data_IF_281540040749
#
_entry.id   IF_281540040749
#
_cell.length_a   1.000
_cell.length_b   1.000
_cell.length_c   1.000
_cell.angle_alpha   90.00
_cell.angle_beta   90.00
_cell.angle_gamma   90.00
#
_symmetry.space_group_name_H-M   'P 1'
#
loop_
_entity.id
_entity.type
_entity.pdbx_description
1 polymer ?
#
# COMPACT_ATOMS: atom_id res chain seq x y z
N UNK A 1 -16.31 29.40 3.14
CA UNK A 1 -15.40 28.76 3.50
C UNK A 1 -13.93 28.33 4.06
N UNK A 2 -14.50 26.79 5.02
CA UNK A 2 -13.82 26.45 6.29
C UNK A 2 -12.69 26.14 5.10
N UNK A 3 -11.26 27.01 5.75
CA UNK A 3 -9.92 26.07 5.63
C UNK A 3 -9.04 26.02 6.89
N UNK A 4 -8.15 25.09 6.85
CA UNK A 4 -7.13 24.74 7.64
C UNK A 4 -6.14 25.91 7.69
N UNK A 5 -5.28 26.39 8.23
CA UNK A 5 -3.94 27.24 8.84
C UNK A 5 -3.43 27.32 7.65
N UNK A 6 -3.07 26.28 6.90
CA UNK A 6 -1.90 26.34 5.80
C UNK A 6 -2.43 27.14 4.79
N UNK A 7 -3.71 26.27 4.23
CA UNK A 7 -4.75 26.85 2.82
C UNK A 7 -5.59 28.43 3.31
N UNK A 8 -5.72 28.68 4.50
CA UNK A 8 -6.11 29.73 4.98
C UNK A 8 -5.13 31.03 4.42
N UNK A 9 -3.70 30.29 5.28
CA UNK A 9 -2.74 31.43 4.77
C UNK A 9 -2.38 31.83 3.09
N UNK A 10 -2.53 30.60 2.60
CA UNK A 10 -2.16 30.41 1.11
C UNK A 10 -3.03 31.31 0.45
N UNK A 11 -4.41 31.01 0.72
CA UNK A 11 -5.43 31.70 0.03
C UNK A 11 -5.67 33.35 0.54
N UNK A 12 -5.40 33.95 1.88
CA UNK A 12 -4.97 34.87 2.00
C UNK A 12 -3.58 35.70 1.21
N UNK A 13 -2.72 35.28 0.75
CA UNK A 13 -1.67 35.68 0.14
C UNK A 13 -1.54 35.58 -1.15
N UNK A 14 -2.85 34.88 -1.48
CA UNK A 14 -3.35 34.82 -3.58
C UNK A 14 -4.39 36.04 -3.39
N UNK A 15 -5.21 36.22 -2.76
CA UNK A 15 -5.80 37.59 -2.60
C UNK A 15 -5.07 38.55 -2.36
N UNK A 16 -4.02 38.71 -1.76
CA UNK A 16 -2.95 39.87 -1.71
C UNK A 16 -2.14 40.28 -2.36
N UNK A 17 -1.60 38.90 -3.54
CA UNK A 17 -0.96 39.37 -5.20
C UNK A 17 -1.89 39.79 -5.56
N UNK A 18 -3.13 38.93 -5.84
CA UNK A 18 -4.26 39.86 -7.08
C UNK A 18 -4.71 41.31 -6.56
N UNK A 19 -4.43 41.59 -5.39
CA UNK A 19 -5.24 43.56 -5.15
C UNK A 19 -3.82 43.68 -5.30
N UNK A 20 -2.24 43.32 -5.23
CA UNK A 20 -0.89 44.02 -5.30
C UNK A 20 -1.12 44.04 -6.78
N UNK A 21 -1.45 43.07 -7.63
CA UNK A 21 -1.26 43.11 -9.12
C UNK A 21 -2.66 43.62 -10.15
N UNK A 22 -3.43 44.27 -9.03
CA UNK A 22 -4.50 44.72 -10.06
C UNK A 22 -5.46 43.87 -10.73
N UNK A 23 -5.73 42.65 -10.64
CA UNK A 23 -6.29 41.80 -11.00
C UNK A 23 -7.80 41.95 -9.85
N UNK A 24 -7.54 42.19 -9.11
CA UNK A 24 -8.55 42.45 -7.94
C UNK A 24 -8.85 43.75 -7.13
N UNK A 25 -9.97 44.80 -7.58
CA UNK A 25 -10.13 45.71 -6.42
C UNK A 25 -10.08 45.10 -4.57
N UNK A 26 -9.60 46.39 -4.40
CA UNK A 26 -9.62 45.95 -2.43
C UNK A 26 -10.71 45.94 -1.73
N UNK A 27 -11.94 46.12 -2.59
CA UNK A 27 -13.13 45.96 -2.53
C UNK A 27 -13.71 44.42 -2.14
N UNK A 28 -13.33 43.92 -3.68
CA UNK A 28 -13.54 42.34 -4.05
C UNK A 28 -12.41 41.14 -3.00
N UNK A 29 -11.26 41.69 -3.16
CA UNK A 29 -10.41 41.11 -2.04
C UNK A 29 -10.93 41.20 -1.01
N UNK A 30 -11.26 42.14 -0.31
CA UNK A 30 -12.81 42.40 1.17
C UNK A 30 -13.80 40.91 1.45
N UNK A 31 -14.64 41.02 0.07
CA UNK A 31 -15.45 40.24 -0.45
C UNK A 31 -15.03 39.06 0.07
N UNK A 32 -13.97 38.27 -1.12
CA UNK A 32 -13.52 37.05 -0.77
C UNK A 32 -13.24 36.88 0.77
N UNK A 33 -12.23 37.90 1.15
CA UNK A 33 -11.68 37.02 2.61
C UNK A 33 -12.74 37.18 3.43
N UNK A 34 -14.17 37.97 3.67
CA UNK A 34 -15.17 37.52 4.33
C UNK A 34 -15.65 36.40 4.00
N UNK A 35 -15.54 35.63 2.76
CA UNK A 35 -16.22 34.47 2.43
C UNK A 35 -15.40 33.11 2.89
N UNK A 36 -14.17 33.26 3.52
CA UNK A 36 -13.56 32.38 4.04
C UNK A 36 -13.47 32.58 5.70
N UNK A 37 -13.27 31.82 6.24
CA UNK A 37 -13.50 31.06 7.76
C UNK A 37 -12.07 30.35 8.25
N UNK A 38 -11.40 30.48 8.96
CA UNK A 38 -10.13 29.87 9.47
C UNK A 38 -11.20 28.60 10.32
N UNK A 39 -10.29 27.59 10.33
CA UNK A 39 -10.66 26.10 10.53
C UNK A 39 -9.81 26.60 11.90
N UNK A 40 -10.21 26.49 13.27
CA UNK A 40 -9.14 26.48 14.18
C UNK A 40 -8.19 25.75 15.00
N UNK A 41 -8.85 24.27 14.06
CA UNK A 41 -8.69 23.30 14.91
C UNK A 41 -8.85 22.19 13.68
N UNK A 42 -7.61 21.39 13.43
CA UNK A 42 -7.40 20.40 12.28
C UNK A 42 -8.08 19.02 12.38
N UNK A 43 -9.78 18.93 12.56
CA UNK A 43 -10.33 17.93 12.95
C UNK A 43 -10.14 16.45 11.86
N UNK A 44 -9.95 16.81 11.00
CA UNK A 44 -8.91 15.25 10.17
C UNK A 44 -8.02 14.88 10.81
N UNK A 45 -7.18 15.53 11.28
CA UNK A 45 -5.92 15.23 11.98
C UNK A 45 -6.19 14.59 13.27
N UNK A 46 -7.14 14.96 13.55
CA UNK A 46 -7.75 14.49 14.94
C UNK A 46 -8.39 13.40 14.93
N UNK A 47 -9.56 13.60 13.81
CA UNK A 47 -9.81 11.89 13.79
C UNK A 47 -8.89 10.76 13.26
N UNK A 48 -8.20 11.37 12.42
CA UNK A 48 -7.41 10.61 11.93
C UNK A 48 -6.11 9.74 13.09
N UNK A 49 -5.81 10.80 14.01
CA UNK A 49 -5.06 9.65 15.36
C UNK A 49 -5.84 8.97 16.19
N UNK A 50 -7.02 9.63 16.06
CA UNK A 50 -7.97 9.24 17.28
C UNK A 50 -8.75 7.67 16.97
N UNK A 51 -9.05 7.33 15.41
CA UNK A 51 -8.86 6.06 15.05
C UNK A 51 -7.37 5.33 15.07
N UNK A 52 -6.48 5.74 14.89
CA UNK A 52 -5.75 5.27 15.05
C UNK A 52 -5.16 4.74 16.93
N UNK A 53 -5.70 5.44 17.54
CA UNK A 53 -5.69 5.66 19.24
C UNK A 53 -6.63 4.71 19.65
N UNK A 54 -7.89 4.72 19.14
CA UNK A 54 -9.01 3.38 19.16
C UNK A 54 -8.74 2.41 18.71
N UNK A 55 -7.86 1.79 17.37
CA UNK A 55 -7.06 0.62 16.82
C UNK A 55 -6.70 0.23 18.07
N UNK A 56 -5.75 1.53 18.76
CA UNK A 56 -4.84 0.49 20.33
C UNK A 56 -5.58 0.33 21.04
N UNK A 57 -6.02 0.90 21.20
CA UNK A 57 -6.94 0.40 22.49
C UNK A 57 -7.89 -0.77 22.31
N UNK A 58 -8.61 -1.02 21.34
CA UNK A 58 -9.26 -2.25 20.61
C UNK A 58 -8.04 -3.01 21.11
N UNK A 59 -6.75 -2.98 20.27
CA UNK A 59 -6.18 -4.35 20.19
C UNK A 59 -5.40 -4.65 22.14
N UNK A 60 -5.41 -3.58 22.87
CA UNK A 60 -5.42 -3.52 24.15
C UNK A 60 -5.98 -4.28 24.73
N UNK A 61 -6.94 -3.78 24.82
CA UNK A 61 -8.67 -4.27 25.24
C UNK A 61 -8.70 -6.06 24.88
N UNK A 62 -8.54 -6.46 23.60
CA UNK A 62 -8.21 -7.66 23.47
C UNK A 62 -7.19 -8.28 23.59
N UNK A 63 -6.34 -7.32 24.07
CA UNK A 63 -4.91 -8.33 24.87
C UNK A 63 -5.66 -8.10 26.24
N UNK A 64 -6.21 -7.53 26.91
CA UNK A 64 -6.59 -7.60 28.48
C UNK A 64 -7.47 -8.39 29.02
N UNK A 65 -8.03 -9.10 27.64
CA UNK A 65 -8.92 -9.95 27.84
C UNK A 65 -8.67 -11.23 28.00
N UNK A 66 -7.12 -11.65 27.70
CA UNK A 66 -6.85 -12.90 28.37
C UNK A 66 -6.19 -12.90 29.53
N UNK A 67 -6.37 -11.24 30.47
CA UNK A 67 -5.83 -11.79 31.77
C UNK A 67 -7.47 -11.86 32.52
N UNK A 68 -8.38 -12.12 32.14
CA UNK A 68 -9.60 -11.61 33.03
C UNK A 68 -10.34 -13.40 32.75
N UNK A 69 -10.87 -13.94 33.92
CA UNK A 69 -10.79 -15.32 34.27
C UNK A 69 -12.25 -15.85 33.63
N UNK A 70 -12.87 -14.28 33.75
CA UNK A 70 -14.47 -15.03 33.84
C UNK A 70 -14.58 -14.67 31.75
N UNK A 71 -14.32 -13.95 31.79
CA UNK A 71 -14.17 -13.60 30.00
C UNK A 71 -13.49 -14.71 28.93
N UNK A 72 -12.22 -15.21 29.66
CA UNK A 72 -11.26 -16.48 28.98
C UNK A 72 -12.18 -17.51 29.41
N UNK A 73 -13.19 -17.89 30.65
CA UNK A 73 -14.20 -18.85 30.04
C UNK A 73 -15.03 -18.83 29.28
N UNK A 74 -15.42 -17.62 28.82
CA UNK A 74 -16.77 -17.92 28.00
C UNK A 74 -16.02 -17.87 25.81
N UNK A 75 -14.91 -17.38 25.92
CA UNK A 75 -13.72 -17.41 25.66
C UNK A 75 -13.84 -18.87 25.17
N UNK A 76 -13.47 -19.44 26.54
CA UNK A 76 -12.79 -21.41 26.00
C UNK A 76 -14.13 -22.30 25.70
N UNK A 77 -15.32 -21.49 26.29
CA UNK A 77 -16.37 -22.61 25.92
C UNK A 77 -16.95 -22.09 24.28
N UNK A 78 -16.50 -20.80 23.73
CA UNK A 78 -16.51 -20.99 22.08
C UNK A 78 -14.97 -21.61 21.55
N UNK A 79 -14.25 -21.38 22.32
CA UNK A 79 -13.10 -22.66 21.64
C UNK A 79 -13.22 -24.03 21.67
N UNK A 80 -14.10 -24.29 22.98
CA UNK A 80 -14.79 -25.62 22.96
C UNK A 80 -15.72 -25.78 22.11
N UNK A 81 -16.41 -25.25 21.09
CA UNK A 81 -17.25 -25.62 19.61
C UNK A 81 -16.51 -26.33 19.31
N UNK A 82 -17.36 -26.89 17.51
CA UNK A 82 -16.47 -27.30 16.43
C UNK A 82 -16.10 -26.16 15.53
N UNK A 83 -15.19 -26.51 14.91
CA UNK A 83 -14.42 -25.38 14.16
C UNK A 83 -15.49 -25.11 13.04
N UNK A 84 -16.75 -25.61 12.52
CA UNK A 84 -17.88 -25.46 11.79
C UNK A 84 -18.83 -24.48 11.94
N UNK A 85 -18.76 -25.02 13.93
CA UNK A 85 -19.77 -23.58 14.29
C UNK A 85 -18.96 -22.40 14.20
N UNK A 86 -18.14 -22.06 14.85
CA UNK A 86 -17.22 -21.14 15.08
C UNK A 86 -16.69 -20.24 13.86
N UNK A 87 -16.71 -21.25 12.61
CA UNK A 87 -16.67 -20.66 11.05
C UNK A 87 -18.09 -20.10 10.30
N UNK A 88 -19.43 -20.21 11.00
CA UNK A 88 -20.63 -20.01 10.92
C UNK A 88 -20.57 -19.03 11.70
N UNK A 89 -20.86 -18.83 13.14
CA UNK A 89 -20.79 -17.77 13.92
C UNK A 89 -19.80 -16.28 13.46
N UNK A 90 -18.85 -16.56 12.76
CA UNK A 90 -17.93 -15.34 12.40
C UNK A 90 -18.44 -14.97 10.87
N UNK A 91 -18.77 -15.96 10.56
CA UNK A 91 -19.41 -15.69 8.69
C UNK A 91 -20.41 -14.50 9.08
N UNK A 92 -21.49 -15.37 10.28
CA UNK A 92 -22.78 -14.44 10.21
C UNK A 92 -22.37 -12.74 11.02
N UNK A 93 -21.82 -12.82 11.94
CA UNK A 93 -20.67 -11.45 11.95
C UNK A 93 -19.98 -10.80 11.36
N UNK A 94 -19.61 -10.86 10.20
CA UNK A 94 -18.71 -10.52 9.21
C UNK A 94 -19.62 -10.02 8.21
N UNK A 95 -20.64 -10.58 7.82
CA UNK A 95 -21.78 -10.27 7.15
C UNK A 95 -22.66 -8.87 8.17
N UNK A 96 -22.47 -9.30 8.82
CA UNK A 96 -23.47 -8.51 9.65
C UNK A 96 -22.38 -6.71 9.80
N UNK A 97 -21.19 -6.83 9.56
CA UNK A 97 -20.42 -5.49 9.69
C UNK A 97 -20.20 -5.63 8.35
N UNK A 98 -19.72 -5.92 7.21
CA UNK A 98 -20.41 -5.44 5.31
C UNK A 98 -21.86 -4.98 5.45
N UNK A 99 -22.46 -5.43 5.62
CA UNK A 99 -24.17 -5.03 5.64
C UNK A 99 -24.36 -3.70 6.77
N UNK A 100 -23.55 -3.83 7.74
CA UNK A 100 -23.41 -2.45 8.28
C UNK A 100 -22.81 -1.16 7.53
N UNK A 101 -21.74 -1.44 7.22
CA UNK A 101 -20.42 -0.87 6.39
C UNK A 101 -21.26 -0.21 5.47
N UNK A 102 -22.19 -1.58 4.17
CA UNK A 102 -23.16 -1.05 3.25
C UNK A 102 -23.98 0.31 2.98
N UNK A 103 -24.75 0.25 4.16
CA UNK A 103 -26.06 0.58 4.33
C UNK A 103 -25.53 2.17 5.66
N UNK A 104 -24.30 2.24 5.93
CA UNK A 104 -24.13 3.79 6.14
C UNK A 104 -23.07 4.47 5.31
N UNK A 105 -22.58 3.58 4.31
CA UNK A 105 -21.97 4.28 3.31
C UNK A 105 -23.23 4.74 1.98
N UNK A 106 -24.22 4.47 1.95
CA UNK A 106 -25.27 4.78 1.22
C UNK A 106 -25.73 6.07 2.13
N UNK A 107 -26.18 5.84 3.62
CA UNK A 107 -26.93 6.95 4.51
C UNK A 107 -25.82 8.06 4.79
N UNK A 108 -25.08 8.01 5.05
CA UNK A 108 -23.82 9.06 5.34
C UNK A 108 -22.49 8.81 5.02
N UNK A 109 -22.36 8.85 3.77
CA UNK A 109 -21.05 8.81 2.81
C UNK A 109 -20.27 9.89 2.90
N UNK A 110 -20.30 10.85 3.47
CA UNK A 110 -19.13 11.99 4.63
C UNK A 110 -18.59 11.48 5.53
N UNK A 111 -18.95 10.07 6.27
CA UNK A 111 -18.15 9.76 7.10
C UNK A 111 -17.08 8.82 6.39
N UNK A 112 -16.38 8.91 5.47
CA UNK A 112 -15.62 7.77 4.73
C UNK A 112 -14.78 6.96 6.06
N UNK A 113 -13.85 6.87 6.94
CA UNK A 113 -13.23 6.57 7.63
C UNK A 113 -13.88 5.27 8.42
N UNK A 114 -15.04 6.16 9.26
CA UNK A 114 -15.96 5.00 9.59
C UNK A 114 -16.55 4.16 8.70
N UNK A 115 -16.67 4.21 7.85
CA UNK A 115 -17.23 3.12 6.60
C UNK A 115 -16.46 2.36 6.36
N UNK A 116 -15.24 2.86 6.07
CA UNK A 116 -14.20 1.61 5.82
C UNK A 116 -13.66 1.18 7.01
N UNK A 117 -13.87 1.33 8.05
CA UNK A 117 -13.56 0.71 9.32
C UNK A 117 -14.32 -0.34 9.66
N UNK A 118 -15.64 -0.22 9.11
CA UNK A 118 -16.30 -1.38 9.49
C UNK A 118 -16.04 -2.58 8.59
N UNK A 119 -15.86 -1.88 6.87
CA UNK A 119 -15.21 -3.43 5.69
C UNK A 119 -14.23 -3.62 6.78
N UNK A 120 -13.40 -2.79 7.12
CA UNK A 120 -12.15 -3.61 7.79
C UNK A 120 -12.17 -4.39 8.67
N UNK A 121 -12.97 -4.34 9.70
CA UNK A 121 -12.75 -5.10 10.90
C UNK A 121 -13.94 -6.20 10.03
N UNK A 122 -14.59 -5.94 9.54
CA UNK A 122 -15.31 -7.04 8.75
C UNK A 122 -14.38 -7.80 7.50
N UNK A 123 -13.63 -7.33 7.13
CA UNK A 123 -12.14 -8.26 6.50
C UNK A 123 -11.71 -9.01 7.54
N UNK A 124 -11.17 -8.25 9.02
CA UNK A 124 -10.47 -9.06 9.89
C UNK A 124 -11.24 -11.01 10.17
N UNK A 125 -12.59 -10.73 10.13
CA UNK A 125 -13.82 -11.46 10.73
C UNK A 125 -13.66 -12.95 9.81
N UNK A 126 -13.72 -12.09 8.78
CA UNK A 126 -13.87 -13.17 7.49
C UNK A 126 -12.56 -14.20 7.62
N UNK A 127 -11.07 -13.60 7.38
CA UNK A 127 -9.97 -13.87 7.69
C UNK A 127 -9.80 -15.10 8.79
N UNK A 128 -10.05 -15.00 9.50
CA UNK A 128 -10.33 -15.83 10.74
C UNK A 128 -11.83 -16.94 10.62
N UNK A 129 -12.54 -16.66 10.17
CA UNK A 129 -14.33 -17.21 10.16
C UNK A 129 -13.53 -18.19 8.54
N UNK A 130 -12.88 -18.55 7.33
CA UNK A 130 -12.00 -18.68 6.44
C UNK A 130 -10.98 -19.88 6.84
N UNK A 131 -10.29 -19.37 8.00
CA UNK A 131 -9.50 -19.78 8.86
C UNK A 131 -9.52 -21.51 9.52
N UNK A 132 -10.73 -21.32 10.08
CA UNK A 132 -11.94 -22.23 11.22
C UNK A 132 -12.43 -22.76 10.33
N UNK A 133 -13.26 -22.19 8.91
CA UNK A 133 -13.84 -23.25 7.50
C UNK A 133 -12.90 -24.00 7.20
N UNK A 134 -11.34 -23.94 6.76
CA UNK A 134 -10.79 -24.08 6.37
C UNK A 134 -9.88 -25.97 7.31
N UNK A 135 -9.78 -25.63 8.87
CA UNK A 135 -9.71 -26.42 9.72
C UNK A 135 -11.15 -27.69 9.93
N UNK A 136 -12.16 -26.76 10.08
CA UNK A 136 -13.56 -27.78 9.99
C UNK A 136 -13.57 -28.73 8.38
N UNK A 137 -13.42 -28.38 7.32
CA UNK A 137 -12.92 -28.97 6.26
C UNK A 137 -11.31 -29.92 6.08
N UNK A 138 -11.03 -29.79 6.48
CA UNK A 138 -9.31 -30.54 6.61
C UNK A 138 -9.57 -31.51 6.33
N UNK A 139 -8.59 -32.27 5.16
CA UNK A 139 -8.54 -33.37 4.50
C UNK A 139 -7.19 -34.08 4.95
N UNK A 140 -6.56 -33.44 5.75
CA UNK A 140 -5.20 -33.80 6.17
C UNK A 140 -4.18 -33.33 4.87
N UNK A 141 -4.75 -33.06 3.97
CA UNK A 141 -3.26 -32.73 2.32
C UNK A 141 -2.60 -31.14 3.07
N UNK A 142 -2.27 -30.13 3.73
CA UNK A 142 -2.17 -29.78 3.72
C UNK A 142 -1.91 -28.55 3.07
N UNK A 143 -3.25 -28.43 1.91
CA UNK A 143 -3.36 -27.14 0.58
C UNK A 143 -4.32 -26.41 1.02
N UNK A 144 -3.94 -24.96 1.57
CA UNK A 144 -4.80 -24.35 1.95
C UNK A 144 -4.82 -23.03 1.15
N UNK A 145 -4.27 -23.13 -0.45
CA UNK A 145 -4.45 -22.04 -1.14
C UNK A 145 -5.67 -21.47 -1.47
N UNK A 146 -6.33 -22.67 -1.85
CA UNK A 146 -8.14 -22.37 -2.30
C UNK A 146 -8.37 -21.69 -1.12
N UNK A 147 -8.25 -21.68 0.39
CA UNK A 147 -9.05 -21.04 1.74
C UNK A 147 -8.10 -19.29 1.18
N UNK A 148 -7.14 -19.00 0.61
CA UNK A 148 -6.89 -17.92 0.27
C UNK A 148 -7.45 -17.01 -0.62
N UNK A 149 -7.48 -18.20 -1.66
CA UNK A 149 -7.92 -17.42 -2.86
C UNK A 149 -9.39 -17.05 -2.52
N UNK A 150 -10.38 -18.05 -1.72
CA UNK A 150 -11.68 -17.77 -1.60
C UNK A 150 -11.88 -16.55 -0.37
N UNK A 151 -10.71 -16.03 0.01
CA UNK A 151 -10.60 -14.69 1.12
C UNK A 151 -10.20 -13.18 0.11
N UNK A 152 -8.86 -13.63 -0.94
CA UNK A 152 -9.29 -13.30 -2.07
C UNK A 152 -10.49 -12.78 -2.75
N UNK A 153 -11.07 -13.87 -3.36
CA UNK A 153 -12.67 -13.58 -3.96
C UNK A 153 -13.23 -12.88 -3.07
N UNK A 154 -13.55 -12.52 -1.72
CA UNK A 154 -14.45 -12.07 -1.04
C UNK A 154 -14.25 -10.62 -0.65
N UNK A 155 -13.06 -10.21 -0.39
CA UNK A 155 -12.58 -8.98 -0.36
C UNK A 155 -12.43 -8.10 -1.77
N UNK A 156 -12.23 -8.85 -3.22
CA UNK A 156 -12.52 -8.63 -4.25
C UNK A 156 -13.40 -7.54 -4.37
N UNK A 157 -14.79 -8.93 -4.58
CA UNK A 157 -16.02 -8.38 -4.24
C UNK A 157 -16.65 -7.35 -3.90
N UNK A 158 -16.28 -7.81 -2.64
CA UNK A 158 -16.62 -6.55 -1.56
C UNK A 158 -16.12 -4.80 -1.83
N UNK A 159 -15.24 -5.21 -2.34
CA UNK A 159 -14.28 -4.29 -2.51
C UNK A 159 -14.54 -3.27 -4.54
N UNK A 160 -15.36 -4.10 -5.23
CA UNK A 160 -16.09 -4.10 -6.23
C UNK A 160 -16.98 -3.46 -6.34
N UNK A 161 -18.45 -4.38 -5.98
CA UNK A 161 -19.63 -3.99 -5.79
C UNK A 161 -19.74 -2.42 -4.60
N UNK A 162 -19.01 -2.25 -3.72
CA UNK A 162 -18.84 -0.82 -3.42
C UNK A 162 -17.60 -0.24 -3.80
N UNK A 163 -17.27 0.06 -4.02
CA UNK A 163 -15.92 0.59 -4.85
C UNK A 163 -15.28 0.85 -3.16
N UNK A 164 -14.60 0.52 -2.66
CA UNK A 164 -13.73 0.77 -1.67
C UNK A 164 -12.24 -0.11 -1.93
N UNK A 165 -11.16 0.99 -1.79
CA UNK A 165 -9.91 0.85 -2.28
C UNK A 165 -9.25 0.03 -1.00
N UNK A 166 -9.43 0.05 0.32
CA UNK A 166 -9.30 -0.84 1.67
C UNK A 166 -9.60 -2.56 1.12
N UNK A 167 -10.64 -2.86 0.79
CA UNK A 167 -10.96 -4.01 0.06
C UNK A 167 -10.62 -4.43 -0.94
N UNK A 168 -10.52 -3.78 -2.19
CA UNK A 168 -10.10 -4.32 -2.91
C UNK A 168 -8.37 -4.16 -3.33
N UNK A 169 -7.82 -3.82 -2.37
CA UNK A 169 -6.25 -3.65 -2.11
C UNK A 169 -6.25 -4.88 -1.23
N UNK A 170 -6.74 -5.37 0.19
CA UNK A 170 -6.47 -6.44 0.54
C UNK A 170 -6.77 -8.11 -0.57
N UNK A 171 -7.66 -7.47 -1.26
CA UNK A 171 -7.88 -8.75 -2.20
C UNK A 171 -7.36 -8.88 -3.34
N UNK A 172 -6.37 -8.14 -3.50
CA UNK A 172 -5.04 -8.37 -4.37
C UNK A 172 -3.71 -8.57 -3.76
N UNK A 173 -3.90 -8.03 -2.19
CA UNK A 173 -3.06 -8.66 -1.27
C UNK A 173 -3.29 -10.49 -1.02
N UNK A 174 -4.50 -10.65 -0.58
CA UNK A 174 -4.62 -11.86 -0.67
C UNK A 174 -4.86 -12.76 -2.08
N UNK A 175 -4.72 -12.20 -3.00
CA UNK A 175 -4.83 -12.79 -4.51
C UNK A 175 -3.20 -12.98 -4.87
N UNK A 176 -2.24 -12.53 -4.55
CA UNK A 176 -0.54 -12.24 -4.36
C UNK A 176 -0.11 -13.55 -3.74
N UNK A 177 -0.50 -13.91 -2.40
CA UNK A 177 -0.39 -14.55 -1.27
C UNK A 177 -1.03 -16.33 -1.39
N UNK A 178 -2.21 -16.14 -2.68
CA UNK A 178 -3.02 -17.76 -3.07
C UNK A 178 -1.89 -17.84 -4.36
N UNK A 179 -1.63 -16.50 -4.81
CA UNK A 179 -0.58 -17.05 -6.72
C UNK A 179 0.30 -17.83 -6.08
N UNK A 180 1.50 -17.01 -5.09
CA UNK A 180 2.66 -17.43 -4.29
C UNK A 180 2.35 -18.81 -3.93
N UNK A 181 1.24 -19.28 -2.82
CA UNK A 181 0.62 -20.52 -2.26
C UNK A 181 0.85 -21.34 -3.57
N UNK A 182 -0.11 -21.13 -4.12
CA UNK A 182 -0.45 -22.54 -5.35
C UNK A 182 0.86 -22.78 -6.51
N UNK A 183 1.43 -21.77 -6.61
CA UNK A 183 2.53 -22.00 -7.81
C UNK A 183 3.73 -22.46 -6.95
N UNK A 184 3.45 -22.71 -5.40
CA UNK A 184 4.36 -23.59 -4.23
C UNK A 184 3.68 -24.99 -4.26
N UNK A 185 2.75 -25.12 -4.65
CA UNK A 185 2.11 -26.56 -4.10
C UNK A 185 2.01 -26.97 -5.47
N UNK A 186 2.50 -26.70 -6.51
CA UNK A 186 2.64 -27.16 -8.08
C UNK A 186 3.88 -27.47 -8.12
N UNK A 187 4.83 -27.14 -7.58
CA UNK A 187 6.61 -26.84 -7.44
C UNK A 187 6.60 -27.71 -6.46
N UNK A 188 5.80 -28.21 -5.61
CA UNK A 188 6.45 -29.45 -4.02
C UNK A 188 6.86 -28.51 -3.29
N UNK A 189 7.16 -27.10 -3.15
CA UNK A 189 7.65 -26.52 -2.49
C UNK A 189 8.89 -26.20 -2.93
N UNK A 190 9.23 -26.46 -4.23
CA UNK A 190 10.46 -26.49 -5.18
C UNK A 190 10.60 -24.77 -5.07
N UNK A 191 12.03 -24.20 -5.56
CA UNK A 191 12.10 -23.50 -6.09
C UNK A 191 11.52 -22.50 -7.29
N UNK A 192 11.32 -23.64 -8.33
CA UNK A 192 10.62 -23.47 -9.90
C UNK A 192 9.56 -24.14 -9.94
N UNK A 193 8.87 -23.01 -10.51
CA UNK A 193 7.47 -23.54 -11.23
C UNK A 193 7.70 -23.13 -12.48
N UNK A 194 7.61 -23.87 -13.50
CA UNK A 194 7.49 -24.01 -15.15
C UNK A 194 9.14 -23.21 -15.49
N UNK A 195 10.08 -23.56 -14.55
CA UNK A 195 11.58 -22.91 -14.72
C UNK A 195 11.91 -21.46 -13.95
N UNK A 196 10.71 -21.12 -13.64
CA UNK A 196 10.26 -19.71 -12.63
C UNK A 196 10.84 -19.65 -11.25
N UNK A 197 11.65 -18.59 -10.83
CA UNK A 197 11.94 -18.81 -9.04
C UNK A 197 10.32 -17.71 -8.76
N UNK A 198 10.17 -17.69 -7.43
CA UNK A 198 8.92 -17.18 -6.63
C UNK A 198 9.37 -15.30 -7.07
N UNK A 199 9.94 -14.60 -7.08
CA UNK A 199 10.42 -13.91 -7.31
C UNK A 199 9.63 -13.27 -8.74
N UNK A 200 10.27 -14.35 -10.25
CA UNK A 200 10.31 -13.84 -11.54
C UNK A 200 8.92 -14.36 -11.45
N UNK A 201 7.90 -15.64 -10.83
CA UNK A 201 6.47 -15.70 -11.07
C UNK A 201 5.45 -14.27 -10.71
N UNK A 202 5.90 -13.59 -10.03
CA UNK A 202 5.71 -12.09 -9.33
C UNK A 202 6.03 -10.90 -10.15
N UNK A 203 6.76 -11.61 -11.18
CA UNK A 203 6.83 -9.87 -12.38
C UNK A 203 6.04 -10.22 -13.10
N UNK A 204 5.29 -11.23 -14.00
CA UNK A 204 4.63 -11.60 -14.29
C UNK A 204 3.24 -11.14 -14.12
N UNK A 205 3.28 -11.43 -12.88
CA UNK A 205 1.57 -10.87 -12.05
C UNK A 205 1.48 -9.21 -11.83
N UNK A 206 2.68 -9.06 -11.27
CA UNK A 206 2.95 -7.46 -11.27
C UNK A 206 2.83 -6.64 -12.70
N UNK A 207 2.80 -7.35 -13.68
CA UNK A 207 2.80 -6.60 -15.26
C UNK A 207 1.25 -7.22 -15.35
N UNK A 208 0.40 -8.07 -15.68
CA UNK A 208 -0.60 -8.18 -15.56
C UNK A 208 -1.74 -7.23 -14.61
N UNK A 209 -1.24 -6.98 -13.45
CA UNK A 209 -1.95 -6.48 -12.68
C UNK A 209 -1.94 -4.82 -13.16
N UNK A 210 -1.00 -4.31 -13.63
CA UNK A 210 -0.48 -2.99 -14.35
C UNK A 210 -1.18 -2.98 -15.73
N UNK A 211 -1.21 -3.81 -16.80
CA UNK A 211 -2.12 -3.84 -17.43
C UNK A 211 -3.72 -3.64 -17.13
N UNK A 212 -4.26 -4.75 -15.76
CA UNK A 212 -5.56 -4.49 -16.03
C UNK A 212 -5.98 -3.20 -14.47
N UNK A 213 -5.34 -2.69 -14.18
CA UNK A 213 -5.14 -1.19 -14.15
C UNK A 213 -5.49 -0.13 -14.93
N UNK A 214 -4.61 -0.59 -16.24
CA UNK A 214 -4.86 0.35 -17.25
C UNK A 214 -6.54 0.35 -18.01
N UNK A 215 -6.79 -0.87 -17.81
CA UNK A 215 -8.34 -1.59 -18.48
C UNK A 215 -9.43 -1.33 -17.71
N UNK A 216 -8.93 -1.19 -16.65
CA UNK A 216 -10.34 -0.88 -15.23
C UNK A 216 -10.81 0.46 -15.58
N UNK A 217 -9.77 1.10 -15.58
CA UNK A 217 -10.08 2.78 -15.90
C UNK A 217 -11.56 2.59 -17.11
N UNK A 218 -12.05 2.28 -17.81
CA UNK A 218 -12.99 2.12 -18.73
C UNK A 218 -14.16 1.49 -18.07
N UNK A 219 -14.11 1.27 -16.94
CA UNK A 219 -15.38 0.19 -16.13
C UNK A 219 -15.65 0.89 -15.19
N UNK A 220 -17.36 0.30 -15.16
CA UNK A 220 -18.09 0.69 -13.69
C UNK A 220 -16.96 1.15 -12.93
N UNK A 221 -15.94 0.14 -12.13
CA UNK A 221 -15.10 0.03 -11.23
C UNK A 221 -13.61 0.97 -11.21
N UNK A 222 -13.92 1.97 -12.20
CA UNK A 222 -12.62 2.58 -12.66
C UNK A 222 -11.90 3.31 -11.37
N UNK A 223 -12.26 3.57 -10.37
CA UNK A 223 -11.72 3.76 -9.29
C UNK A 223 -11.06 3.26 -8.26
N UNK A 224 -11.00 1.97 -8.75
CA UNK A 224 -10.18 1.03 -8.43
C UNK A 224 -8.97 0.36 -9.50
N UNK A 225 -8.72 1.57 -10.29
CA UNK A 225 -8.23 1.24 -11.36
C UNK A 225 -6.50 1.66 -10.86
N UNK A 226 -6.55 2.60 -9.68
CA UNK A 226 -5.35 3.27 -9.07
C UNK A 226 -4.68 2.28 -8.16
N UNK A 227 -6.11 1.44 -7.26
CA UNK A 227 -5.06 0.49 -6.31
C UNK A 227 -4.56 -0.44 -7.12
N UNK A 228 -5.28 -0.94 -8.01
CA UNK A 228 -4.98 -2.30 -8.87
C UNK A 228 -3.03 -2.00 -9.34
N UNK A 229 -3.22 -0.45 -10.31
CA UNK A 229 -1.86 -0.06 -10.96
C UNK A 229 -0.95 -0.43 -9.87
N UNK A 230 -0.93 0.24 -8.77
CA UNK A 230 0.29 0.49 -7.65
C UNK A 230 0.68 -0.72 -7.19
N UNK A 231 -0.44 -1.59 -6.92
CA UNK A 231 -0.21 -3.63 -6.31
C UNK A 231 0.18 -4.11 -7.51
N UNK A 232 -0.06 -3.56 -9.05
CA UNK A 232 0.97 -4.38 -9.71
C UNK A 232 2.64 -3.85 -9.93
N UNK A 233 2.45 -2.56 -9.86
CA UNK A 233 4.27 -2.01 -9.49
C UNK A 233 4.52 -2.18 -8.38
N UNK A 234 4.54 -2.58 -7.23
CA UNK A 234 4.36 -3.06 -6.51
C UNK A 234 5.22 -4.52 -6.28
N UNK A 235 4.43 -4.86 -7.04
CA UNK A 235 4.73 -6.89 -7.42
C UNK A 235 6.22 -6.78 -7.82
N UNK A 236 5.91 -5.58 -9.05
CA UNK A 236 6.75 -6.03 -10.33
C UNK A 236 8.05 -5.44 -9.69
N UNK A 237 8.24 -4.29 -8.98
CA UNK A 237 9.25 -3.76 -8.44
C UNK A 237 10.13 -4.43 -7.29
N UNK A 238 9.65 -5.15 -6.88
CA UNK A 238 10.14 -5.87 -5.52
C UNK A 238 10.05 -7.45 -5.83
N UNK A 239 9.71 -7.68 -6.87
CA UNK A 239 9.61 -9.04 -7.43
C UNK A 239 11.67 -8.62 -8.83
N UNK A 240 11.38 -7.60 -9.28
CA UNK A 240 13.06 -7.02 -9.75
C UNK A 240 13.98 -7.07 -8.72
N UNK A 241 13.92 -6.36 -7.39
CA UNK A 241 14.77 -6.52 -6.61
C UNK A 241 15.22 -7.75 -5.72
N UNK A 242 14.18 -8.69 -5.82
CA UNK A 242 14.74 -9.91 -5.61
C UNK A 242 15.22 -10.64 -6.36
N UNK A 243 15.16 -10.52 -7.39
CA UNK A 243 15.70 -11.06 -8.81
C UNK A 243 17.32 -10.45 -8.65
N UNK A 244 17.22 -9.23 -8.58
CA UNK A 244 18.71 -8.67 -8.43
C UNK A 244 19.71 -9.00 -7.44
N UNK A 245 19.02 -9.57 -6.11
CA UNK A 245 19.99 -9.74 -5.35
C UNK A 245 20.11 -11.41 -5.75
N UNK A 246 19.24 -12.40 -5.73
CA UNK A 246 19.14 -14.11 -5.99
C UNK A 246 18.89 -14.39 -7.21
N UNK A 247 18.39 -13.92 -8.18
CA UNK A 247 18.69 -14.12 -9.31
C UNK A 247 17.69 -15.30 -9.64
N UNK A 248 17.57 -15.93 -10.75
CA UNK A 248 16.38 -16.65 -11.19
C UNK A 248 17.38 -18.17 -10.28
N UNK A 249 17.62 -18.93 -9.49
CA UNK A 249 18.57 -19.64 -8.58
C UNK A 249 17.88 -20.83 -7.66
N UNK A 250 18.19 -21.91 -7.65
CA UNK A 250 17.30 -22.72 -6.65
C UNK A 250 18.66 -23.02 -5.51
N UNK A 251 17.57 -22.83 -4.03
CA UNK A 251 18.04 -23.42 -3.20
C UNK A 251 19.51 -23.20 -2.19
N UNK A 252 20.58 -23.46 -1.63
CA UNK A 252 21.89 -22.82 -0.86
C UNK A 252 23.01 -22.67 -1.36
N UNK A 253 22.69 -22.55 -2.98
CA UNK A 253 23.71 -21.96 -3.92
C UNK A 253 23.56 -20.66 -4.30
N UNK A 254 22.73 -19.81 -3.66
CA UNK A 254 22.38 -18.62 -3.84
C UNK A 254 23.54 -18.04 -3.79
N UNK A 255 24.60 -18.53 -3.00
CA UNK A 255 26.12 -17.74 -2.13
C UNK A 255 27.01 -17.89 -3.94
N UNK A 256 26.69 -18.70 -4.48
CA UNK A 256 27.52 -19.71 -5.47
C UNK A 256 27.20 -19.14 -6.86
N UNK A 257 26.34 -18.48 -7.17
CA UNK A 257 25.74 -17.75 -8.34
C UNK A 257 26.76 -16.75 -8.45
N UNK A 258 27.70 -16.89 -9.66
CA UNK A 258 29.15 -15.98 -9.77
C UNK A 258 28.49 -14.28 -10.26
N UNK A 259 28.61 -13.59 -9.44
CA UNK A 259 28.69 -12.02 -9.41
C UNK A 259 28.28 -11.93 -11.09
N UNK A 260 28.94 -12.00 -11.76
CA UNK A 260 28.18 -12.03 -13.35
C UNK A 260 26.92 -12.43 -13.97
N UNK A 261 26.53 -13.20 -13.46
CA UNK A 261 25.08 -13.83 -13.41
C UNK A 261 24.04 -12.88 -13.02
N UNK A 262 24.36 -12.77 -11.98
CA UNK A 262 23.39 -11.43 -11.00
C UNK A 262 23.38 -10.44 -11.34
N UNK A 263 24.19 -9.71 -12.38
CA UNK A 263 24.70 -8.68 -12.68
C UNK A 263 23.56 -8.12 -13.64
N UNK A 264 23.30 -9.29 -14.95
CA UNK A 264 21.76 -9.06 -15.68
C UNK A 264 20.24 -8.82 -15.10
N UNK A 265 20.54 -9.23 -13.73
CA UNK A 265 18.71 -9.60 -13.55
C UNK A 265 19.34 -7.77 -12.80
N UNK A 266 20.27 -6.83 -12.12
CA UNK A 266 20.30 -5.75 -11.23
C UNK A 266 20.22 -4.92 -12.81
N UNK A 267 20.81 -4.87 -13.97
CA UNK A 267 21.04 -4.30 -15.08
C UNK A 267 19.35 -4.46 -15.55
N UNK A 268 18.53 -5.35 -15.73
CA UNK A 268 17.20 -5.72 -16.16
C UNK A 268 16.09 -4.66 -15.46
N UNK A 269 16.61 -4.79 -13.52
CA UNK A 269 16.26 -3.84 -12.67
C UNK A 269 15.83 -2.14 -12.83
N UNK A 270 17.54 -2.15 -13.22
CA UNK A 270 17.75 -0.77 -13.15
C UNK A 270 17.45 -0.03 -14.24
N UNK A 271 16.95 -1.00 -15.68
CA UNK A 271 16.28 -0.39 -17.10
C UNK A 271 15.05 -0.39 -17.14
N UNK A 272 14.41 -1.31 -16.00
CA UNK A 272 13.05 -1.41 -15.81
C UNK A 272 12.67 0.23 -15.19
N UNK A 273 13.62 0.60 -13.73
CA UNK A 273 13.30 1.71 -13.41
C UNK A 273 13.64 2.68 -14.04
N UNK A 274 14.29 3.08 -14.87
CA UNK A 274 14.78 4.12 -15.86
C UNK A 274 13.74 4.27 -17.10
N UNK A 275 13.20 3.33 -17.01
CA UNK A 275 11.75 3.48 -18.16
C UNK A 275 10.48 3.41 -17.39
N UNK A 276 10.72 3.33 -16.36
CA UNK A 276 9.19 3.84 -15.73
C UNK A 276 9.53 5.29 -15.40
N UNK A 277 10.49 5.42 -15.36
CA UNK A 277 11.12 7.49 -14.74
C UNK A 277 10.81 8.35 -16.19
N UNK A 278 11.23 7.52 -17.21
CA UNK A 278 10.95 8.44 -18.34
C UNK A 278 9.33 7.80 -18.98
N UNK A 279 8.79 6.87 -18.93
CA UNK A 279 7.54 6.53 -19.62
C UNK A 279 6.45 7.94 -18.00
N UNK A 280 6.50 7.58 -17.14
CA UNK A 280 5.98 8.72 -16.22
C UNK A 280 6.46 10.19 -16.42
N UNK A 281 7.55 10.64 -16.90
CA UNK A 281 7.88 11.90 -17.57
C UNK A 281 7.17 12.14 -19.05
N UNK A 282 7.04 11.15 -19.72
CA UNK A 282 6.34 11.32 -21.24
C UNK A 282 4.50 11.20 -20.97
N UNK A 283 4.14 9.90 -19.72
CA UNK A 283 2.64 10.35 -19.57
C UNK A 283 2.25 11.31 -18.76
N UNK A 284 3.16 12.05 -17.94
CA UNK A 284 2.75 13.03 -16.47
C UNK A 284 2.58 11.95 -15.41
N UNK A 285 2.73 10.72 -15.74
CA UNK A 285 1.76 9.38 -14.52
C UNK A 285 3.11 9.65 -13.08
N UNK A 286 2.55 10.56 -12.13
CA UNK A 286 3.26 10.82 -11.18
C UNK A 286 3.73 9.50 -10.28
N UNK A 287 3.02 8.55 -10.31
CA UNK A 287 2.90 7.28 -9.67
C UNK A 287 4.43 6.41 -10.10
N UNK A 288 4.16 5.92 -12.02
CA UNK A 288 4.96 5.06 -11.71
C UNK A 288 6.45 5.91 -12.35
N UNK A 289 7.05 7.34 -12.30
CA UNK A 289 8.07 8.30 -12.23
C UNK A 289 8.27 8.23 -10.84
N UNK A 290 7.52 8.04 -10.04
CA UNK A 290 7.94 7.76 -7.87
C UNK A 290 8.76 6.62 -7.92
N UNK A 291 7.65 5.39 -8.29
CA UNK A 291 8.60 3.79 -8.32
C UNK A 291 9.55 3.62 -9.13
N UNK A 292 9.80 4.42 -10.40
CA UNK A 292 11.29 4.17 -11.04
C UNK A 292 12.10 4.88 -10.26
N UNK A 293 11.88 6.12 -9.68
CA UNK A 293 12.55 6.67 -9.10
C UNK A 293 13.27 5.80 -7.37
N UNK A 294 12.45 5.72 -6.43
CA UNK A 294 12.47 4.89 -5.68
C UNK A 294 13.38 3.77 -5.86
N UNK A 295 13.05 2.85 -6.64
CA UNK A 295 13.31 1.44 -7.21
C UNK A 295 14.86 1.89 -7.42
N UNK A 296 15.00 2.66 -7.89
CA UNK A 296 16.09 3.08 -8.87
C UNK A 296 17.43 3.36 -8.16
N UNK A 297 17.10 3.57 -6.38
CA UNK A 297 18.18 4.36 -5.59
C UNK A 297 17.70 2.92 -4.63
N UNK A 298 16.78 2.24 -4.41
CA UNK A 298 16.83 0.39 -3.90
C UNK A 298 17.55 0.18 -4.76
N UNK A 299 17.49 -0.05 -6.12
CA UNK A 299 18.78 -1.05 -6.67
C UNK A 299 20.18 -0.66 -6.44
N UNK A 300 20.49 0.70 -6.55
CA UNK A 300 21.66 1.41 -6.91
C UNK A 300 22.44 1.05 -5.30
N UNK A 301 22.01 1.61 -3.94
CA UNK A 301 22.08 1.21 -3.09
C UNK A 301 22.10 -0.47 -2.30
N UNK A 302 21.76 -1.00 -3.02
CA UNK A 302 21.65 -2.57 -3.01
C UNK A 302 23.18 -3.31 -3.52
N UNK A 303 23.22 -2.29 -4.67
CA UNK A 303 24.55 -2.60 -5.13
C UNK A 303 25.99 -2.22 -4.32
N UNK A 304 25.48 -0.88 -3.67
CA UNK A 304 26.63 -0.53 -2.76
C UNK A 304 26.90 -1.53 -1.82
N UNK A 305 25.67 -1.96 -0.85
CA UNK A 305 25.92 -2.75 0.35
C UNK A 305 26.63 -4.26 -0.17
N UNK A 306 26.23 -4.80 -1.65
CA UNK A 306 26.74 -6.24 -1.86
C UNK A 306 28.19 -5.56 -2.70
N UNK A 307 28.51 -4.68 -3.31
CA UNK A 307 30.27 -4.82 -3.76
C UNK A 307 31.00 -4.14 -2.62
N UNK A 308 30.69 -3.23 -1.80
CA UNK A 308 31.64 -2.61 -1.07
C UNK A 308 31.56 -3.19 0.79
N UNK A 309 30.55 -3.79 1.39
CA UNK A 309 30.16 -3.89 2.70
C UNK A 309 31.70 -4.74 2.70
N UNK A 310 32.24 -5.45 2.48
CA UNK A 310 33.23 -6.46 3.03
C UNK A 310 34.87 -5.71 2.25
N UNK A 311 34.31 -5.25 0.93
CA UNK A 311 35.88 -4.31 0.27
C UNK A 311 36.64 -3.57 0.42
N UNK A 312 35.63 -2.74 1.35
CA UNK A 312 36.42 -1.24 1.92
C UNK A 312 36.30 -1.20 3.84
N UNK A 313 37.39 -0.69 4.04
CA UNK A 313 37.12 0.05 5.51
C UNK A 313 35.73 0.35 6.26
N UNK A 314 34.94 0.27 6.91
CA UNK A 314 33.72 0.12 7.30
C UNK A 314 33.40 1.77 7.20
N UNK A 315 34.74 2.77 8.04
CA UNK A 315 34.41 4.15 8.32
C UNK A 315 34.45 4.83 7.22
N UNK A 316 34.81 4.71 5.89
CA UNK A 316 35.02 4.93 4.21
C UNK A 316 33.67 4.69 3.92
N UNK A 317 32.95 3.18 3.95
CA UNK A 317 31.70 2.79 3.57
C UNK A 317 31.06 3.58 3.92
N UNK A 318 30.49 4.11 5.20
CA UNK A 318 29.84 4.83 5.91
C UNK A 318 29.95 6.29 5.51
N UNK A 319 30.91 6.85 5.67
CA UNK A 319 31.35 8.02 5.23
C UNK A 319 30.83 8.30 3.52
N UNK A 320 30.91 7.45 2.78
CA UNK A 320 30.80 7.55 1.56
C UNK A 320 28.87 7.62 1.55
N UNK A 321 28.47 6.49 2.05
CA UNK A 321 27.05 6.45 2.32
C UNK A 321 26.49 8.17 3.13
N UNK A 322 26.85 8.14 3.70
CA UNK A 322 26.41 9.80 4.51
C UNK A 322 26.82 10.72 3.32
N UNK A 323 27.77 11.04 2.77
CA UNK A 323 28.08 11.94 2.11
C UNK A 323 26.98 11.99 0.93
N UNK A 324 26.67 10.50 0.12
CA UNK A 324 25.64 10.31 -0.79
C UNK A 324 24.24 10.64 -0.33
N UNK A 325 24.17 10.46 0.73
CA UNK A 325 22.47 10.80 1.02
C UNK A 325 22.07 12.53 1.43
N UNK A 326 23.90 13.06 2.00
CA UNK A 326 23.60 14.44 2.16
C UNK A 326 23.41 15.29 0.85
N UNK A 327 23.96 15.10 -0.04
CA UNK A 327 24.08 15.40 -1.56
C UNK A 327 22.71 15.37 -2.02
N UNK A 328 22.14 13.97 -1.76
CA UNK A 328 20.35 14.10 -2.16
C UNK A 328 19.64 14.90 -1.84
N UNK A 329 19.97 14.85 -0.56
CA UNK A 329 19.20 15.97 0.66
C UNK A 329 19.25 17.17 0.00
N UNK A 330 20.36 17.62 -0.47
CA UNK A 330 20.63 19.21 -0.71
C UNK A 330 20.04 19.59 -2.16
N UNK A 331 20.11 18.51 -3.07
CA UNK A 331 19.49 18.57 -4.33
C UNK A 331 17.96 18.84 -4.21
N UNK A 332 17.61 17.72 -3.08
CA UNK A 332 16.03 18.24 -2.90
C UNK A 332 15.28 19.46 -2.17
N UNK A 333 16.33 19.58 -1.07
CA UNK A 333 16.59 20.66 -0.64
C UNK A 333 16.36 22.02 -1.86
N UNK A 334 17.08 22.21 -2.63
CA UNK A 334 17.85 22.93 -3.47
C UNK A 334 16.28 23.26 -4.70
N UNK A 335 15.82 22.15 -5.17
CA UNK A 335 14.70 21.80 -5.73
C UNK A 335 13.10 22.72 -5.22
N UNK A 336 13.18 21.86 -3.86
CA UNK A 336 12.23 22.50 -3.16
C UNK A 336 12.04 24.00 -2.49
N UNK A 337 13.71 24.57 -2.83
CA UNK A 337 13.39 25.64 -2.33
C UNK A 337 13.47 26.93 -3.88
N UNK A 338 13.72 26.12 -4.94
CA UNK A 338 13.09 26.79 -6.60
C UNK A 338 11.58 26.53 -6.75
N UNK A 339 10.85 25.50 -6.09
CA UNK A 339 9.76 25.83 -6.05
C UNK A 339 9.05 26.74 -5.23
N UNK A 340 9.47 26.90 -4.05
CA UNK A 340 9.36 27.36 -3.19
C UNK A 340 9.22 29.35 -4.12
N UNK A 341 10.30 29.35 -4.31
CA UNK A 341 10.62 30.85 -5.07
C UNK A 341 9.62 31.00 -6.38
N UNK A 342 9.53 30.09 -7.36
CA UNK A 342 8.56 30.23 -8.40
C UNK A 342 6.92 30.15 -7.70
N UNK A 343 6.71 29.87 -6.74
CA UNK A 343 5.61 30.05 -5.95
C UNK A 343 5.60 31.57 -5.62
N UNK A 344 6.36 32.45 -5.39
CA UNK A 344 6.84 33.32 -4.61
C UNK A 344 7.27 34.51 -5.49
N UNK A 345 7.73 34.51 -7.04
CA UNK A 345 7.98 35.46 -7.79
C UNK A 345 7.24 35.27 -9.06
N UNK A 346 6.57 34.78 -9.07
CA UNK A 346 4.41 34.62 -10.06
C UNK A 346 3.96 35.81 -8.87
N UNK A 347 4.65 35.93 -7.80
CA UNK A 347 4.10 37.50 -6.33
C UNK A 347 4.37 38.88 -6.73
N UNK A 348 5.25 38.84 -7.84
CA UNK A 348 6.07 40.17 -8.41
C UNK A 348 5.72 40.71 -9.61
#
# INVERSE_FOLDING_TARGET
MLLNKKRFRFVQKVINSWEKDNVLTVSEGNKLRATIELSKFDWNRLAKYSFWIAGISLAIAVFSITFDKAIMAIIMRIFTMSDTLKSIMLTIVSVGFYYWGFRRKKKVPAKFFSNEFLLFVGAIITGVAIGFFGKAVDTGSGHFSLLILMASIIYLVIGGTFPSNLMWTLGLISFGAWFGAETGYLSGWGAYFLGMNYPLRFVFLGLILIRIGFLIKKTIIANLSKPTYVMGLLYLFIALWLMSIFGNYSGDYWYVASKGNLFYWSLLFGITAIAAIIWGLKTDDSTIRKFGITFLFINLYTKYFEYFWNSIHKALFFAILAVSFWAVGRYSEKVWNKIKEKMFDEEG
#
